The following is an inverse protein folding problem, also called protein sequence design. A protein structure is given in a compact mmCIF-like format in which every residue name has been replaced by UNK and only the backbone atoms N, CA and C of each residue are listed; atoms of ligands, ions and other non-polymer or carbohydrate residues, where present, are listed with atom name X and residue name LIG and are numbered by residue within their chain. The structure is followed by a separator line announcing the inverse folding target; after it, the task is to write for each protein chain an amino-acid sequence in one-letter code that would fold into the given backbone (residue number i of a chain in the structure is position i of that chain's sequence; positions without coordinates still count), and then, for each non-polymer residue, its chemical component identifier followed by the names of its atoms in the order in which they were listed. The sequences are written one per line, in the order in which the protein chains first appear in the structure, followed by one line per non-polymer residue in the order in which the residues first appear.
data_IF_350120617501
#
_entry.id   IF_350120617501
#
_cell.length_a   1.000
_cell.length_b   1.000
_cell.length_c   1.000
_cell.angle_alpha   90.00
_cell.angle_beta   90.00
_cell.angle_gamma   90.00
#
_symmetry.space_group_name_H-M   'P 1'
#
loop_
_entity.id
_entity.type
_entity.pdbx_description
1 polymer ?
#
# COMPACT_ATOMS: atom_id res chain seq x y z
N UNK A 1 12.25 -11.13 -16.14
CA UNK A 1 12.66 -9.04 -16.03
C UNK A 1 12.85 -9.17 -14.46
N UNK A 2 13.91 -7.75 -14.29
CA UNK A 2 14.38 -7.39 -13.18
C UNK A 2 13.32 -6.97 -12.06
N UNK A 3 14.25 -7.07 -10.84
CA UNK A 3 12.97 -6.62 -9.86
C UNK A 3 12.11 -5.24 -9.65
N UNK A 4 13.15 -4.73 -10.09
CA UNK A 4 12.26 -3.31 -10.81
C UNK A 4 11.06 -3.53 -11.51
N UNK A 5 11.52 -3.68 -12.41
CA UNK A 5 9.98 -4.24 -13.54
C UNK A 5 8.79 -4.88 -12.58
N UNK A 6 9.56 -5.98 -12.07
CA UNK A 6 8.35 -6.92 -11.21
C UNK A 6 7.52 -5.68 -10.03
N UNK A 7 8.32 -4.50 -9.63
CA UNK A 7 7.45 -3.82 -8.65
C UNK A 7 6.42 -2.84 -9.59
N UNK A 8 7.20 -2.49 -11.11
CA UNK A 8 5.82 -1.84 -11.52
C UNK A 8 4.55 -2.86 -11.93
N UNK A 9 4.93 -3.79 -12.41
CA UNK A 9 4.10 -4.85 -12.71
C UNK A 9 3.13 -4.72 -11.41
N UNK A 10 3.30 -5.13 -10.49
CA UNK A 10 2.91 -5.70 -9.08
C UNK A 10 2.00 -4.72 -8.41
N UNK A 11 2.69 -3.06 -8.79
CA UNK A 11 1.68 -2.09 -8.65
C UNK A 11 0.36 -1.58 -9.75
N UNK A 12 1.11 -2.08 -10.92
CA UNK A 12 -0.18 -1.90 -11.60
C UNK A 12 -1.36 -2.94 -11.46
N UNK A 13 -0.87 -4.69 -10.54
CA UNK A 13 -1.90 -4.90 -10.61
C UNK A 13 -2.60 -4.94 -9.37
N UNK A 14 -1.92 -4.27 -8.12
CA UNK A 14 -2.70 -4.04 -7.08
C UNK A 14 -3.98 -2.63 -7.58
N UNK A 15 -3.08 -1.67 -8.72
CA UNK A 15 -4.07 -0.83 -8.77
C UNK A 15 -5.52 -1.31 -10.04
N UNK A 16 -5.47 -2.07 -10.52
CA UNK A 16 -6.50 -3.13 -11.13
C UNK A 16 -7.28 -3.97 -9.81
N UNK A 17 -6.75 -4.43 -9.01
CA UNK A 17 -7.62 -5.10 -8.08
C UNK A 17 -8.36 -3.66 -7.36
N UNK A 18 -7.50 -2.78 -7.23
CA UNK A 18 -8.52 -2.26 -6.11
C UNK A 18 -9.89 -1.52 -6.97
N UNK A 19 -9.49 -1.45 -7.99
CA UNK A 19 -10.24 -0.31 -8.86
C UNK A 19 -11.76 -1.65 -9.03
N UNK A 20 -11.14 -3.00 -9.48
CA UNK A 20 -12.54 -3.80 -9.50
C UNK A 20 -13.22 -3.85 -8.05
N UNK A 21 -12.52 -4.00 -6.28
CA UNK A 21 -13.21 -4.36 -5.87
C UNK A 21 -14.10 -3.03 -5.13
N UNK A 22 -13.70 -1.84 -6.03
CA UNK A 22 -14.59 -0.27 -6.02
C UNK A 22 -15.98 -1.02 -6.48
N UNK A 23 -15.97 -1.77 -7.66
CA UNK A 23 -16.82 -2.02 -9.06
C UNK A 23 -17.71 -2.82 -7.99
N UNK A 24 -17.08 -3.80 -7.46
CA UNK A 24 -18.20 -4.98 -7.12
C UNK A 24 -18.79 -4.57 -5.79
N UNK A 25 -17.91 -3.62 -5.01
CA UNK A 25 -18.81 -3.18 -4.06
C UNK A 25 -20.11 -2.41 -4.25
N UNK A 26 -19.47 -1.57 -5.31
CA UNK A 26 -21.45 -1.20 -5.58
C UNK A 26 -22.32 -2.21 -6.51
N UNK A 27 -21.96 -2.98 -7.00
CA UNK A 27 -22.40 -3.96 -7.40
C UNK A 27 -23.43 -4.35 -6.79
N UNK A 28 -22.72 -4.98 -5.51
CA UNK A 28 -23.05 -5.53 -4.61
C UNK A 28 -24.07 -4.90 -3.56
N UNK A 29 -23.75 -3.59 -3.56
CA UNK A 29 -24.89 -2.64 -2.78
C UNK A 29 -26.46 -2.73 -3.82
N UNK A 30 -25.96 -2.52 -4.91
CA UNK A 30 -27.35 -2.81 -5.36
C UNK A 30 -28.07 -3.83 -5.72
N UNK A 31 -27.58 -5.10 -5.50
CA UNK A 31 -27.81 -6.26 -5.26
C UNK A 31 -28.87 -6.42 -4.29
N UNK A 32 -28.02 -6.16 -2.84
CA UNK A 32 -28.76 -6.54 -1.78
C UNK A 32 -29.45 -5.51 -1.32
N UNK A 33 -29.34 -4.20 -2.34
CA UNK A 33 -30.29 -3.30 -1.55
C UNK A 33 -31.50 -3.27 -0.81
N UNK A 34 -32.19 -4.23 -1.49
CA UNK A 34 -33.82 -5.02 -0.93
C UNK A 34 -33.96 -5.84 0.24
N UNK A 35 -32.98 -6.18 0.53
CA UNK A 35 -32.45 -7.39 1.86
C UNK A 35 -32.91 -8.35 1.29
N UNK A 36 -32.93 -8.92 0.70
CA UNK A 36 -33.71 -10.31 -0.29
C UNK A 36 -33.01 -10.93 -1.00
N UNK A 37 -31.65 -10.24 -1.60
CA UNK A 37 -31.09 -11.28 -2.26
C UNK A 37 -29.35 -10.92 -1.67
N UNK A 38 -28.70 -12.19 -2.06
CA UNK A 38 -27.30 -11.89 -1.69
C UNK A 38 -26.48 -12.07 -2.95
N UNK A 39 -25.62 -11.13 -3.23
CA UNK A 39 -24.75 -11.49 -4.41
C UNK A 39 -23.31 -12.42 -4.07
N UNK A 40 -23.83 -13.49 -3.95
CA UNK A 40 -22.82 -14.60 -3.48
C UNK A 40 -21.83 -14.46 -4.48
N UNK A 41 -22.02 -14.40 -5.62
CA UNK A 41 -20.54 -14.46 -6.77
C UNK A 41 -19.64 -13.41 -7.22
N UNK A 42 -20.44 -12.29 -6.55
CA UNK A 42 -19.74 -10.94 -6.88
C UNK A 42 -19.19 -10.89 -5.40
N UNK A 43 -19.53 -11.40 -4.26
CA UNK A 43 -19.04 -11.27 -3.30
C UNK A 43 -18.11 -12.46 -2.74
N UNK A 44 -18.16 -13.50 -3.74
CA UNK A 44 -16.54 -14.53 -3.66
C UNK A 44 -15.75 -14.07 -4.88
N UNK A 45 -15.77 -12.75 -5.91
CA UNK A 45 -15.10 -12.41 -6.45
C UNK A 45 -14.37 -11.64 -5.97
N UNK A 46 -15.12 -10.37 -4.61
CA UNK A 46 -13.88 -9.81 -4.29
C UNK A 46 -13.28 -10.20 -3.47
N UNK A 47 -13.88 -11.41 -1.91
CA UNK A 47 -12.91 -12.28 -1.24
C UNK A 47 -12.00 -12.80 -2.22
N UNK A 48 -11.77 -12.86 -3.20
CA UNK A 48 -10.47 -13.77 -3.83
C UNK A 48 -9.93 -12.48 -3.95
N UNK A 49 -10.10 -11.57 -4.69
CA UNK A 49 -9.15 -9.96 -5.07
C UNK A 49 -8.62 -9.79 -3.38
N UNK A 50 -9.63 -9.57 -2.68
CA UNK A 50 -8.64 -9.24 -1.29
C UNK A 50 -7.44 -9.92 -1.20
N UNK A 51 -7.72 -11.78 -1.43
CA UNK A 51 -6.88 -12.34 -0.77
C UNK A 51 -5.10 -12.05 -1.87
N UNK A 52 -5.74 -11.74 -2.70
CA UNK A 52 -4.72 -11.59 -3.63
C UNK A 52 -4.02 -10.49 -3.23
N UNK A 53 -5.05 -9.17 -2.89
CA UNK A 53 -4.23 -8.26 -2.38
C UNK A 53 -3.33 -7.85 -1.25
N UNK A 54 -3.93 -9.17 -0.38
CA UNK A 54 -3.12 -9.52 1.06
C UNK A 54 -1.64 -9.61 0.39
N UNK A 55 -1.61 -10.44 -0.47
CA UNK A 55 -0.13 -11.01 -0.80
C UNK A 55 1.32 -9.59 -1.47
N UNK A 56 0.33 -8.41 -1.66
CA UNK A 56 0.94 -7.53 -2.12
C UNK A 56 1.76 -6.55 -0.70
N UNK A 57 0.79 -6.64 -0.09
CA UNK A 57 0.82 -5.88 1.30
C UNK A 57 0.03 -5.95 2.65
N UNK A 58 -0.34 -5.58 3.44
CA UNK A 58 -0.75 -4.93 4.88
C UNK A 58 -2.02 -4.69 4.30
N UNK A 59 -3.36 -5.62 4.74
CA UNK A 59 -4.44 -5.17 4.04
C UNK A 59 -5.53 -5.25 5.49
N UNK A 60 -5.92 -4.18 5.69
CA UNK A 60 -6.91 -4.55 6.52
C UNK A 60 -8.83 -3.77 6.15
N UNK A 61 -9.42 -4.61 6.04
CA UNK A 61 -10.96 -5.04 5.88
C UNK A 61 -12.34 -4.24 6.67
N UNK A 62 -12.96 -3.40 6.15
CA UNK A 62 -14.20 -3.32 7.28
C UNK A 62 -15.58 -2.91 6.28
N UNK A 63 -16.24 -3.99 6.48
CA UNK A 63 -17.56 -4.02 6.16
C UNK A 63 -18.80 -3.35 6.66
N UNK A 64 -19.62 -2.10 6.04
CA UNK A 64 -20.34 -1.87 6.55
C UNK A 64 -21.68 -2.49 6.28
N UNK A 65 -22.71 -1.82 6.78
CA UNK A 65 -24.01 -2.58 6.61
C UNK A 65 -24.75 -2.68 5.24
N UNK A 66 -24.21 -1.85 4.41
CA UNK A 66 -24.97 -1.81 3.10
C UNK A 66 -23.65 -3.36 1.94
N UNK A 67 -23.10 -3.45 2.72
CA UNK A 67 -21.89 -4.55 2.05
C UNK A 67 -21.12 -3.82 1.26
N UNK A 68 -20.49 -2.76 1.81
CA UNK A 68 -19.49 -2.23 1.09
C UNK A 68 -18.18 -2.63 2.34
N UNK A 69 -17.10 -2.85 1.15
CA UNK A 69 -16.12 -3.06 1.85
C UNK A 69 -15.28 -2.39 1.84
N UNK A 70 -14.40 -1.46 2.87
CA UNK A 70 -13.71 -0.62 2.62
C UNK A 70 -12.39 -1.11 3.59
N UNK A 71 -10.99 -0.63 2.52
CA UNK A 71 -9.80 -1.07 2.76
C UNK A 71 -8.99 -0.40 3.17
N UNK A 72 -8.32 -0.69 3.66
CA UNK A 72 -6.91 0.20 3.99
C UNK A 72 -5.70 -1.18 3.72
N UNK A 73 -4.76 -0.22 2.60
CA UNK A 73 -3.41 -0.89 2.37
C UNK A 73 -2.64 -0.28 3.00
N UNK A 74 -1.58 -1.00 3.49
CA UNK A 74 -0.41 -0.59 4.32
C UNK A 74 -0.51 0.79 5.23
N UNK A 75 -2.14 0.27 6.03
CA UNK A 75 -2.59 1.47 6.63
C UNK A 75 -3.01 2.91 6.32
N UNK A 76 -3.03 2.85 5.02
CA UNK A 76 -3.38 3.93 4.40
C UNK A 76 -4.81 3.45 3.40
N UNK A 77 -5.71 4.68 4.15
CA UNK A 77 -7.36 3.97 3.32
C UNK A 77 -6.93 4.51 1.09
N UNK A 78 -6.92 2.87 1.04
CA UNK A 78 -6.93 2.97 -0.12
C UNK A 78 -8.44 2.94 -0.97
N UNK A 79 -9.56 1.86 -0.54
CA UNK A 79 -10.96 2.10 -0.61
C UNK A 79 -11.67 2.23 -0.19
N UNK A 80 -12.47 3.77 -0.56
CA UNK A 80 -13.33 4.35 0.30
C UNK A 80 -14.78 4.31 -0.35
N UNK A 81 -15.61 5.09 0.35
CA UNK A 81 -17.30 5.14 -0.42
C UNK A 81 -17.54 5.86 -1.51
N UNK A 82 -16.15 6.90 -1.51
CA UNK A 82 -15.90 7.52 -2.43
C UNK A 82 -15.60 7.09 -3.83
N UNK A 83 -14.29 6.49 -3.91
CA UNK A 83 -13.30 6.12 -4.67
C UNK A 83 -12.10 4.57 -4.21
N UNK A 84 -11.50 4.01 -5.22
CA UNK A 84 -10.24 3.75 -5.02
C UNK A 84 -9.26 4.96 -5.23
N UNK A 85 -8.38 4.93 -4.56
CA UNK A 85 -6.89 5.91 -4.88
C UNK A 85 -6.17 5.07 -5.64
N UNK A 86 -5.58 5.75 -6.07
CA UNK A 86 -4.80 5.43 -6.70
C UNK A 86 -3.09 5.18 -6.53
N UNK A 87 -2.28 3.91 -6.63
CA UNK A 87 -1.12 4.62 -6.18
C UNK A 87 -0.16 4.47 -7.81
N UNK A 88 1.13 5.64 -7.48
CA UNK A 88 1.83 5.68 -8.32
C UNK A 88 3.18 5.63 -8.18
N UNK A 89 4.01 5.79 -9.58
CA UNK A 89 5.24 5.05 -9.44
C UNK A 89 6.29 6.44 -9.77
N UNK A 90 7.27 7.06 -8.56
CA UNK A 90 8.00 7.58 -9.09
C UNK A 90 9.70 6.99 -9.15
N UNK A 91 9.54 7.45 -10.21
CA UNK A 91 11.01 7.08 -11.25
C UNK A 91 12.15 8.04 -10.84
N UNK A 92 13.33 7.10 -10.12
CA UNK A 92 14.95 7.71 -10.02
C UNK A 92 15.29 8.03 -10.89
N UNK A 93 15.78 9.20 -11.35
CA UNK A 93 16.61 9.51 -12.49
C UNK A 93 18.08 9.26 -12.79
N UNK A 94 18.79 8.78 -11.58
CA UNK A 94 19.74 8.30 -11.52
C UNK A 94 19.92 6.49 -11.88
N UNK A 95 18.83 6.31 -10.85
CA UNK A 95 18.58 4.35 -10.83
C UNK A 95 17.77 4.15 -11.96
N UNK A 96 16.87 5.00 -12.21
CA UNK A 96 15.40 4.33 -12.58
C UNK A 96 14.94 3.41 -11.78
N UNK A 97 15.12 3.38 -10.32
CA UNK A 97 14.13 2.95 -9.71
C UNK A 97 13.05 3.25 -9.64
N UNK A 98 12.00 2.46 -9.35
CA UNK A 98 10.31 2.92 -8.71
C UNK A 98 9.87 2.77 -7.27
N UNK A 99 9.39 3.92 -7.07
CA UNK A 99 9.23 3.62 -5.64
C UNK A 99 7.47 3.88 -5.74
N UNK A 100 6.75 3.22 -4.77
CA UNK A 100 5.11 3.55 -5.21
C UNK A 100 4.75 4.59 -4.27
N UNK A 101 3.68 5.86 -4.14
CA UNK A 101 3.43 6.25 -3.45
C UNK A 101 1.79 6.96 -3.94
N UNK A 102 1.32 7.31 -2.77
CA UNK A 102 -0.14 7.71 -2.67
C UNK A 102 -0.57 9.33 -3.61
N UNK A 103 -0.99 8.95 -4.57
CA UNK A 103 -1.26 9.92 -5.23
C UNK A 103 -2.13 11.05 -5.05
N UNK A 104 -3.01 10.57 -3.93
CA UNK A 104 -4.15 11.34 -2.88
C UNK A 104 -3.40 12.30 -2.28
N UNK A 105 -2.13 11.53 -1.57
CA UNK A 105 -1.12 12.20 -0.32
C UNK A 105 -0.09 13.25 -0.60
N UNK A 106 0.06 13.14 -2.02
CA UNK A 106 1.33 13.36 -2.96
C UNK A 106 1.23 14.67 -3.32
N UNK A 107 2.17 15.49 -3.51
CA UNK A 107 2.17 17.05 -4.38
C UNK A 107 3.21 16.41 -5.46
N UNK A 108 2.76 16.19 -6.72
CA UNK A 108 4.07 16.13 -7.65
C UNK A 108 4.85 16.84 -7.91
N UNK A 109 4.22 18.03 -8.20
CA UNK A 109 4.40 19.31 -8.75
C UNK A 109 5.70 19.53 -7.75
N UNK A 110 5.30 19.87 -6.23
CA UNK A 110 6.25 20.32 -5.41
C UNK A 110 7.36 18.95 -4.90
N UNK A 111 7.38 17.56 -5.57
CA UNK A 111 8.18 16.78 -5.46
C UNK A 111 8.19 16.08 -4.17
N UNK A 112 6.75 16.07 -3.47
CA UNK A 112 6.60 15.61 -2.14
C UNK A 112 5.22 14.74 -2.53
N UNK A 113 6.31 13.36 -1.81
CA UNK A 113 5.75 12.69 -2.27
C UNK A 113 5.50 11.13 -0.88
N UNK A 114 3.93 10.51 -0.51
CA UNK A 114 3.95 9.82 0.50
C UNK A 114 4.05 8.53 -0.03
N UNK A 115 4.62 7.86 0.64
CA UNK A 115 5.43 6.28 0.08
C UNK A 115 4.05 5.45 0.83
N UNK A 116 3.86 4.29 -0.38
CA UNK A 116 2.89 3.50 0.68
C UNK A 116 3.76 2.56 1.27
N UNK A 117 4.71 2.41 1.21
CA UNK A 117 5.62 1.36 2.20
C UNK A 117 6.53 2.01 2.69
N UNK A 118 6.47 2.19 4.28
CA UNK A 118 7.59 3.04 4.39
C UNK A 118 8.60 2.12 5.05
N UNK A 119 9.64 3.16 4.78
CA UNK A 119 11.13 2.37 4.96
C UNK A 119 11.53 2.16 6.88
N UNK A 120 10.68 2.95 7.64
CA UNK A 120 11.05 2.24 8.95
C UNK A 120 10.57 2.00 9.85
N UNK A 121 9.49 1.25 8.75
CA UNK A 121 8.85 0.15 9.75
C UNK A 121 9.80 -1.13 10.12
N UNK A 122 9.83 -1.44 11.17
CA UNK A 122 11.09 -2.31 11.52
C UNK A 122 9.86 -4.39 11.36
N UNK A 123 10.80 -4.88 10.49
CA UNK A 123 10.14 -6.35 10.07
C UNK A 123 10.66 -7.01 10.77
N UNK A 124 9.45 -8.05 11.12
CA UNK A 124 9.60 -8.94 12.90
C UNK A 124 9.54 -10.43 11.93
N UNK A 125 10.89 -11.02 11.74
CA UNK A 125 11.04 -12.22 11.81
C UNK A 125 10.07 -13.15 12.82
N UNK A 126 10.74 -12.96 13.94
CA UNK A 126 9.74 -13.11 15.48
C UNK A 126 8.35 -13.46 15.40
N UNK A 127 7.73 -12.71 14.97
CA UNK A 127 6.15 -12.34 14.89
C UNK A 127 5.74 -12.85 13.66
N UNK A 128 6.60 -13.59 12.59
CA UNK A 128 6.45 -14.00 11.48
C UNK A 128 5.35 -12.97 10.72
N UNK A 129 5.33 -11.89 10.54
CA UNK A 129 4.88 -11.13 10.38
C UNK A 129 4.76 -11.09 8.47
N UNK A 130 4.19 -11.00 7.85
CA UNK A 130 3.94 -11.13 6.17
C UNK A 130 4.14 -9.93 5.93
N UNK A 131 5.12 -9.26 5.65
CA UNK A 131 5.51 -8.08 4.73
C UNK A 131 4.75 -8.01 3.49
N UNK A 132 4.26 -8.76 2.98
CA UNK A 132 4.02 -8.52 1.54
C UNK A 132 5.13 -8.83 0.75
N UNK A 133 4.74 -8.97 -0.66
CA UNK A 133 5.88 -9.10 -2.24
C UNK A 133 6.68 -8.12 -2.51
N UNK A 134 5.62 -6.80 -2.37
CA UNK A 134 6.15 -5.87 -2.93
C UNK A 134 7.17 -4.81 -1.85
N UNK A 135 7.25 -4.99 -0.90
CA UNK A 135 7.77 -4.54 0.30
C UNK A 135 9.12 -5.33 0.08
N UNK A 136 9.15 -6.46 0.02
CA UNK A 136 9.92 -7.58 -0.10
C UNK A 136 10.92 -7.48 -1.29
N UNK A 137 10.35 -7.07 -2.20
CA UNK A 137 11.35 -6.51 -3.48
C UNK A 137 11.82 -5.51 -3.25
N UNK A 138 10.91 -4.13 -3.24
CA UNK A 138 11.71 -3.03 -2.57
C UNK A 138 13.06 -3.27 -1.73
N UNK A 139 13.28 -4.02 -0.67
CA UNK A 139 14.40 -4.56 0.28
C UNK A 139 15.05 -5.11 -0.50
N UNK A 140 15.01 -6.44 -1.40
CA UNK A 140 15.74 -6.94 -1.95
C UNK A 140 16.76 -6.00 -3.24
N UNK A 141 16.42 -5.02 -3.68
CA UNK A 141 16.67 -4.20 -4.81
C UNK A 141 17.83 -3.03 -4.31
N UNK A 142 17.76 -2.86 -2.53
CA UNK A 142 18.03 -2.33 -1.79
C UNK A 142 17.94 -0.63 -2.06
N UNK A 143 16.46 -0.39 -2.61
CA UNK A 143 15.78 0.65 -2.89
C UNK A 143 15.76 1.69 -1.77
N UNK A 144 16.75 2.92 -1.76
CA UNK A 144 16.69 4.06 -0.70
C UNK A 144 16.24 4.20 0.43
N UNK A 145 16.00 2.24 1.14
CA UNK A 145 16.52 2.58 2.41
C UNK A 145 17.73 2.30 2.90
N UNK A 146 18.70 2.66 1.96
CA UNK A 146 20.26 2.57 2.58
C UNK A 146 20.89 4.14 2.40
N UNK A 147 20.14 4.92 1.81
CA UNK A 147 20.60 6.44 1.41
C UNK A 147 21.01 6.85 2.61
N UNK A 148 21.58 7.99 2.69
CA UNK A 148 21.72 8.49 3.20
C UNK A 148 20.57 10.10 3.74
N UNK A 149 20.48 10.97 2.51
CA UNK A 149 19.52 11.97 2.15
C UNK A 149 18.44 11.06 2.41
N UNK A 150 17.75 9.95 1.89
CA UNK A 150 16.87 9.32 2.61
C UNK A 150 16.24 9.26 4.24
N UNK A 151 17.47 8.46 4.28
CA UNK A 151 17.10 8.70 5.73
C UNK A 151 16.97 9.80 6.78
N UNK A 152 17.39 11.02 6.56
CA UNK A 152 17.13 12.61 6.96
C UNK A 152 15.75 12.58 6.06
N UNK A 153 15.58 12.27 5.65
CA UNK A 153 14.19 12.89 4.92
C UNK A 153 13.27 12.55 5.57
N UNK A 154 13.41 10.95 6.11
CA UNK A 154 12.48 10.28 6.31
C UNK A 154 12.57 10.50 7.95
N UNK A 155 13.75 11.02 8.78
CA UNK A 155 13.54 11.71 10.10
C UNK A 155 13.33 12.89 10.07
N UNK A 156 13.26 13.78 9.17
CA UNK A 156 12.54 14.63 9.41
C UNK A 156 10.80 15.09 8.96
N UNK A 157 10.35 13.95 8.42
CA UNK A 157 8.78 13.58 8.32
C UNK A 157 8.53 13.12 9.45
N UNK A 158 9.09 12.28 10.23
CA UNK A 158 8.90 11.77 11.77
C UNK A 158 8.63 12.54 12.66
N UNK A 159 9.82 13.57 12.45
CA UNK A 159 9.48 14.40 13.70
C UNK A 159 8.36 15.53 13.45
N UNK A 160 8.02 15.74 12.19
CA UNK A 160 7.17 16.61 12.13
C UNK A 160 5.65 16.11 12.06
N UNK A 161 5.89 14.29 12.19
CA UNK A 161 4.37 14.03 12.57
C UNK A 161 4.13 13.33 13.86
N UNK A 162 4.96 13.99 14.49
CA UNK A 162 5.42 13.18 16.18
C UNK A 162 5.95 11.77 16.37
N UNK A 163 5.85 10.84 15.04
CA UNK A 163 7.29 9.96 15.07
C UNK A 163 8.41 10.20 15.51
N UNK A 164 8.76 9.03 16.48
CA UNK A 164 10.73 9.45 16.46
C UNK A 164 10.50 8.37 16.09
N UNK A 165 11.58 8.44 15.00
CA UNK A 165 12.48 7.00 14.24
C UNK A 165 13.53 6.68 14.77
N UNK A 166 14.58 7.08 15.21
CA UNK A 166 16.12 7.02 15.56
C UNK A 166 15.75 5.81 16.84
N UNK A 167 14.59 5.67 17.61
CA UNK A 167 14.89 4.92 18.13
C UNK A 167 15.40 3.54 17.86
N UNK A 168 14.80 4.13 16.37
CA UNK A 168 15.13 2.92 15.75
C UNK A 168 16.34 3.09 15.19
N UNK A 169 16.80 3.54 14.18
CA UNK A 169 17.32 3.32 14.36
C UNK A 169 17.98 3.36 14.58
N UNK A 170 18.21 3.31 14.74
CA UNK A 170 18.95 3.91 15.00
C UNK A 170 18.66 2.22 15.65
N UNK A 171 18.01 2.57 15.57
CA UNK A 171 18.20 1.83 15.21
C UNK A 171 18.11 1.24 14.40
N UNK A 172 17.59 1.41 13.63
CA UNK A 172 17.98 0.94 13.39
C UNK A 172 18.40 1.00 12.47
N UNK A 173 18.41 1.52 12.86
CA UNK A 173 19.28 1.26 12.46
C UNK A 173 19.47 0.97 13.45
N UNK A 174 19.64 0.86 13.34
CA UNK A 174 20.15 1.13 14.04
C UNK A 174 20.08 0.34 13.70
N UNK A 175 19.98 0.47 13.67
CA UNK A 175 19.53 0.37 13.68
C UNK A 175 20.29 -0.43 13.46
N UNK A 176 20.68 0.01 13.54
CA UNK A 176 20.53 0.55 13.32
C UNK A 176 21.53 0.06 13.49
#
# INVERSE_FOLDING_TARGET
SNINEQIKDDVDRVNKIGNRIYELNLQIQKVEAGGQETAMTLRDERDNLLDELGGYGSVSIKEDATGFTYVDFESTPFIDDNKCYNIGLQEDKETGFYTPYWTQLSDVDKQQYVRVFKKNEVISTDLNTDVGSIKAKLLARGDGYGTYQDLESEEAYDRISGCTMMETEAQVSALL
#
